data_IF_451451680485
#
_entry.id   IF_451451680485
#
_cell.length_a   1.000
_cell.length_b   1.000
_cell.length_c   1.000
_cell.angle_alpha   90.00
_cell.angle_beta   90.00
_cell.angle_gamma   90.00
#
_symmetry.space_group_name_H-M   'P 1'
#
loop_
_entity.id
_entity.type
_entity.pdbx_description
1 polymer ?
#
# COMPACT_ATOMS: atom_id res chain seq x y z
N UNK A 1 38.90 0.99 9.71
CA UNK A 1 37.95 1.69 9.29
C UNK A 1 37.47 2.28 9.85
N UNK A 2 36.65 3.76 9.19
CA UNK A 2 36.05 4.81 9.89
C UNK A 2 35.68 4.54 11.06
N UNK A 3 35.52 5.26 12.23
CA UNK A 3 34.28 4.94 12.88
C UNK A 3 33.18 5.48 12.78
N UNK A 4 31.76 4.98 13.73
CA UNK A 4 30.69 5.24 13.27
C UNK A 4 30.18 7.16 12.86
N UNK A 5 30.00 7.79 12.02
CA UNK A 5 29.92 9.16 11.81
C UNK A 5 29.14 9.48 10.90
N UNK A 6 29.05 10.63 10.86
CA UNK A 6 28.72 11.64 8.94
C UNK A 6 29.64 12.07 8.32
N UNK A 7 29.66 11.19 7.13
CA UNK A 7 30.38 11.71 6.26
C UNK A 7 30.11 12.11 5.23
N UNK A 8 31.17 12.20 3.84
CA UNK A 8 29.94 12.76 2.77
C UNK A 8 29.67 11.58 2.07
N UNK A 9 28.23 12.13 1.65
CA UNK A 9 27.26 10.91 0.70
C UNK A 9 28.32 10.53 -0.50
N UNK A 10 28.51 8.70 -0.19
CA UNK A 10 29.39 8.49 -1.28
C UNK A 10 28.27 7.89 -2.75
N UNK A 11 26.55 8.44 -2.61
CA UNK A 11 26.03 9.30 -3.48
C UNK A 11 26.36 10.20 -4.33
N UNK A 12 26.32 11.37 -4.13
CA UNK A 12 26.50 12.59 -3.94
C UNK A 12 24.79 12.94 -4.01
N UNK A 13 24.27 12.60 -3.34
CA UNK A 13 23.10 13.08 -3.49
C UNK A 13 22.80 13.44 -2.30
N UNK A 14 23.67 14.03 -1.67
CA UNK A 14 23.38 14.52 -0.03
C UNK A 14 24.87 15.14 0.37
N UNK A 15 24.96 16.46 1.34
CA UNK A 15 25.99 16.69 2.08
C UNK A 15 26.57 16.02 3.02
N UNK A 16 25.83 14.83 3.23
CA UNK A 16 26.45 13.82 4.59
C UNK A 16 25.49 12.36 4.74
N UNK A 17 26.11 11.31 4.80
CA UNK A 17 25.26 10.42 5.02
C UNK A 17 25.82 9.73 5.97
N UNK A 18 25.12 8.94 7.11
CA UNK A 18 25.51 8.28 7.85
C UNK A 18 26.23 6.97 7.73
N UNK A 19 27.36 6.82 8.45
CA UNK A 19 28.66 4.92 8.23
C UNK A 19 28.22 4.92 9.65
N UNK A 20 27.79 3.59 10.14
CA UNK A 20 27.45 2.75 11.06
C UNK A 20 28.40 2.15 11.79
N UNK A 21 30.04 2.25 11.34
CA UNK A 21 31.21 1.75 11.20
C UNK A 21 31.10 0.33 11.06
N UNK A 22 30.37 -0.35 9.95
CA UNK A 22 30.54 -1.12 8.74
C UNK A 22 29.92 -1.28 7.73
N UNK A 23 28.85 -0.27 7.47
CA UNK A 23 27.87 -0.34 6.37
C UNK A 23 27.26 1.44 6.35
N UNK A 24 27.49 2.09 4.63
CA UNK A 24 26.54 3.42 4.79
C UNK A 24 25.11 3.14 4.84
N UNK A 25 24.46 3.83 6.28
CA UNK A 25 22.67 3.66 6.25
C UNK A 25 22.04 4.62 4.95
N UNK A 26 20.73 4.57 5.49
CA UNK A 26 19.75 5.34 4.74
C UNK A 26 19.40 7.04 5.09
N UNK A 27 20.51 6.80 6.54
CA UNK A 27 20.00 8.07 6.92
C UNK A 27 21.31 9.83 6.11
N UNK A 28 20.43 10.38 6.24
CA UNK A 28 21.47 11.48 5.57
C UNK A 28 21.31 12.56 5.79
N UNK A 29 22.13 13.97 5.80
CA UNK A 29 22.34 14.89 6.04
C UNK A 29 22.10 16.34 5.22
N UNK A 30 21.51 17.27 4.91
CA UNK A 30 21.59 18.61 4.10
C UNK A 30 21.17 19.55 5.47
N UNK A 31 22.16 20.72 5.08
CA UNK A 31 22.57 21.80 5.86
C UNK A 31 22.31 21.75 7.32
N UNK A 32 22.83 20.48 7.95
CA UNK A 32 22.46 20.01 9.48
C UNK A 32 20.46 19.73 9.20
N UNK A 33 19.92 19.65 8.35
CA UNK A 33 18.98 18.78 8.81
C UNK A 33 18.86 17.32 8.41
N UNK A 34 18.71 15.82 9.09
CA UNK A 34 18.57 14.65 9.18
C UNK A 34 17.34 14.30 8.18
N UNK A 35 17.64 13.32 7.26
CA UNK A 35 16.58 12.53 6.85
C UNK A 35 16.85 11.42 6.44
N UNK A 36 16.03 10.63 5.62
CA UNK A 36 16.04 9.11 5.39
C UNK A 36 16.04 9.20 3.77
N UNK A 37 16.95 8.74 3.32
CA UNK A 37 17.14 8.06 1.80
C UNK A 37 17.74 6.93 1.59
N UNK A 38 16.74 5.88 1.42
CA UNK A 38 16.97 4.61 0.76
C UNK A 38 18.72 4.50 0.27
N UNK A 39 19.13 3.36 0.02
CA UNK A 39 20.35 3.15 -0.66
C UNK A 39 19.57 2.06 -1.72
N UNK A 40 19.34 2.60 -2.98
CA UNK A 40 18.57 2.16 -3.91
C UNK A 40 19.94 2.37 -4.99
N UNK A 41 20.34 0.74 -5.61
CA UNK A 41 21.57 0.71 -6.24
C UNK A 41 21.36 0.90 -7.74
N UNK A 42 21.30 2.26 -7.72
CA UNK A 42 21.23 2.58 -9.32
C UNK A 42 22.91 2.30 -10.38
N UNK A 43 22.30 1.65 -11.26
CA UNK A 43 22.94 1.05 -12.24
C UNK A 43 22.67 2.18 -13.10
N UNK A 44 24.30 2.84 -13.30
CA UNK A 44 24.01 3.48 -14.71
C UNK A 44 23.42 3.10 -15.78
N UNK A 45 22.40 3.61 -16.50
CA UNK A 45 21.52 3.53 -17.44
C UNK A 45 21.77 4.99 -18.15
N UNK A 46 22.26 5.14 -19.22
CA UNK A 46 22.76 5.95 -20.14
C UNK A 46 21.58 7.27 -19.94
N UNK A 47 22.21 8.39 -20.26
CA UNK A 47 21.39 10.04 -20.50
C UNK A 47 20.59 9.79 -21.97
N UNK A 48 19.50 9.61 -21.52
CA UNK A 48 18.70 9.59 -22.96
C UNK A 48 17.26 10.98 -22.46
N UNK A 49 18.09 11.72 -23.79
CA UNK A 49 17.22 13.15 -23.32
C UNK A 49 15.38 12.54 -23.79
N UNK A 50 14.99 13.26 -23.43
CA UNK A 50 12.95 13.50 -23.91
C UNK A 50 13.07 12.94 -25.39
N UNK A 51 12.29 12.16 -26.26
CA UNK A 51 11.72 12.54 -26.93
C UNK A 51 10.12 12.70 -26.89
N UNK A 52 9.70 13.75 -27.59
CA UNK A 52 7.94 14.07 -27.56
C UNK A 52 7.50 12.34 -27.83
N UNK A 53 6.52 12.23 -27.27
CA UNK A 53 5.59 11.13 -27.63
C UNK A 53 4.71 11.40 -29.00
N UNK A 54 5.10 10.42 -29.85
CA UNK A 54 4.07 10.64 -31.58
C UNK A 54 2.51 9.91 -31.02
N UNK A 55 1.26 10.53 -31.79
CA UNK A 55 0.07 10.59 -31.57
C UNK A 55 -0.68 8.85 -31.73
N UNK A 56 0.09 8.15 -31.31
CA UNK A 56 -0.83 6.53 -31.35
C UNK A 56 -1.12 6.06 -29.52
N UNK A 57 -0.32 7.06 -28.65
CA UNK A 57 -0.52 6.28 -27.57
C UNK A 57 -1.59 6.68 -26.63
N UNK A 58 -2.98 7.11 -27.26
CA UNK A 58 -3.86 7.90 -27.00
C UNK A 58 -5.05 7.14 -26.25
N UNK A 59 -4.68 5.74 -26.76
CA UNK A 59 -5.56 4.35 -25.96
C UNK A 59 -5.26 3.46 -25.14
N UNK A 60 -4.31 4.11 -24.06
CA UNK A 60 -3.75 3.10 -23.07
C UNK A 60 -4.28 4.27 -21.85
N UNK A 61 -4.61 5.53 -22.15
CA UNK A 61 -4.66 6.89 -20.69
C UNK A 61 -5.93 6.55 -20.61
N UNK A 62 -7.33 6.02 -21.06
CA UNK A 62 -8.40 6.00 -20.60
C UNK A 62 -9.17 5.10 -19.68
N UNK A 63 -7.77 4.18 -19.82
CA UNK A 63 -8.70 3.22 -18.91
C UNK A 63 -8.31 3.00 -17.37
N UNK A 64 -6.97 3.47 -16.73
CA UNK A 64 -6.81 3.26 -15.37
C UNK A 64 -7.67 4.75 -14.73
N UNK A 65 -7.73 5.27 -15.48
CA UNK A 65 -9.21 6.90 -14.76
C UNK A 65 -10.12 6.66 -15.20
N UNK A 66 -10.34 5.89 -15.85
CA UNK A 66 -12.00 5.27 -15.87
C UNK A 66 -12.20 3.94 -14.82
N UNK A 67 -11.69 3.46 -14.38
CA UNK A 67 -11.56 2.01 -13.38
C UNK A 67 -11.68 2.79 -11.92
N UNK A 68 -10.81 3.79 -11.21
CA UNK A 68 -10.50 4.27 -10.42
C UNK A 68 -12.17 5.37 -10.62
N UNK A 69 -12.68 5.92 -11.42
CA UNK A 69 -13.65 6.80 -11.70
C UNK A 69 -14.81 6.04 -11.32
N UNK A 70 -15.36 4.71 -11.87
CA UNK A 70 -16.22 3.57 -12.01
C UNK A 70 -16.39 3.11 -10.20
N UNK A 71 -14.85 2.99 -9.45
CA UNK A 71 -15.14 2.53 -8.44
C UNK A 71 -15.58 3.46 -7.38
N UNK A 72 -14.89 4.94 -7.93
CA UNK A 72 -15.38 5.96 -7.27
C UNK A 72 -16.74 6.18 -7.33
N UNK A 73 -17.71 5.90 -8.32
CA UNK A 73 -18.87 6.09 -8.67
C UNK A 73 -19.94 4.81 -8.92
N UNK A 74 -19.28 3.73 -8.16
CA UNK A 74 -20.26 2.80 -7.62
C UNK A 74 -20.19 3.17 -5.82
N UNK A 75 -18.85 3.27 -5.67
CA UNK A 75 -18.94 3.58 -3.89
C UNK A 75 -20.11 4.66 -3.86
N UNK A 76 -20.37 5.61 -4.64
CA UNK A 76 -20.93 6.53 -3.97
C UNK A 76 -22.73 6.10 -4.81
N UNK A 77 -22.93 5.33 -5.13
CA UNK A 77 -24.67 4.74 -5.53
C UNK A 77 -25.21 4.35 -4.61
N UNK A 78 -25.00 4.56 -2.84
CA UNK A 78 -25.82 3.98 -1.86
C UNK A 78 -26.18 4.61 -1.64
N UNK A 79 -26.38 6.22 -1.65
CA UNK A 79 -27.47 6.74 -0.82
C UNK A 79 -28.01 7.67 -2.16
N UNK A 80 -29.06 7.60 -2.50
CA UNK A 80 -30.31 7.82 -3.82
C UNK A 80 -30.37 9.30 -3.44
N UNK A 81 -29.84 10.11 -4.60
CA UNK A 81 -30.36 11.15 -5.10
C UNK A 81 -30.23 11.38 -7.07
N UNK A 82 -31.45 11.32 -7.39
CA UNK A 82 -31.55 11.85 -8.99
C UNK A 82 -30.67 11.42 -10.09
N UNK A 83 -31.53 10.82 -10.87
CA UNK A 83 -31.18 10.32 -12.03
C UNK A 83 -30.94 11.66 -13.27
N UNK A 84 -29.60 11.26 -14.05
CA UNK A 84 -29.95 11.73 -15.28
C UNK A 84 -29.82 11.39 -16.24
N UNK A 85 -30.15 11.58 -17.22
CA UNK A 85 -30.09 10.73 -18.54
C UNK A 85 -28.99 10.48 -19.46
N UNK A 86 -29.22 9.58 -20.11
CA UNK A 86 -27.62 9.30 -21.10
C UNK A 86 -26.85 10.30 -21.98
N UNK A 87 -25.90 9.90 -21.69
CA UNK A 87 -25.07 10.22 -22.63
C UNK A 87 -24.18 8.54 -23.06
N UNK A 88 -23.52 7.88 -23.87
CA UNK A 88 -22.93 6.80 -23.93
C UNK A 88 -21.52 7.39 -24.13
N UNK A 89 -20.53 6.83 -23.21
CA UNK A 89 -19.17 7.55 -23.09
C UNK A 89 -18.62 6.30 -23.90
N UNK A 90 -17.34 6.31 -24.42
CA UNK A 90 -16.68 5.31 -25.55
C UNK A 90 -15.62 4.02 -25.08
N UNK A 91 -16.31 3.18 -25.25
CA UNK A 91 -15.02 1.62 -25.42
C UNK A 91 -14.88 1.43 -24.00
N UNK A 92 -16.01 0.11 -23.97
CA UNK A 92 -15.38 -0.84 -22.82
C UNK A 92 -14.31 -1.72 -23.64
N UNK A 93 -13.01 -1.57 -22.72
CA UNK A 93 -12.18 -2.97 -22.90
C UNK A 93 -12.72 -4.07 -23.31
N UNK A 94 -12.54 -4.89 -23.77
CA UNK A 94 -13.01 -6.39 -23.40
C UNK A 94 -13.07 -7.05 -22.37
N UNK A 95 -13.58 -7.25 -21.47
CA UNK A 95 -13.84 -7.77 -20.16
C UNK A 95 -13.16 -9.28 -20.26
N UNK A 96 -11.83 -9.85 -20.54
CA UNK A 96 -11.92 -11.07 -20.51
C UNK A 96 -12.69 -11.63 -19.30
N UNK A 97 -13.47 -12.73 -20.01
CA UNK A 97 -14.05 -13.59 -19.87
C UNK A 97 -13.62 -14.81 -18.24
N UNK A 98 -12.62 -14.26 -17.27
CA UNK A 98 -12.15 -14.57 -16.10
C UNK A 98 -13.80 -14.72 -15.11
N UNK A 99 -13.50 -16.40 -14.40
CA UNK A 99 -14.67 -15.94 -13.18
C UNK A 99 -14.14 -15.71 -12.16
N UNK A 100 -14.46 -14.33 -11.43
CA UNK A 100 -13.93 -13.49 -10.20
C UNK A 100 -13.29 -14.67 -9.54
N UNK A 101 -12.17 -14.02 -8.31
CA UNK A 101 -12.03 -14.95 -7.65
C UNK A 101 -13.30 -15.28 -6.46
N UNK A 102 -13.40 -16.12 -6.22
CA UNK A 102 -14.24 -17.16 -5.62
C UNK A 102 -13.92 -17.89 -4.40
N UNK A 103 -13.92 -17.74 -2.89
CA UNK A 103 -13.62 -18.34 -1.77
C UNK A 103 -14.25 -19.68 -1.66
N UNK A 104 -13.50 -21.12 -1.42
CA UNK A 104 -14.05 -22.03 -1.05
C UNK A 104 -14.78 -22.03 0.60
N UNK A 105 -15.04 -23.23 0.91
CA UNK A 105 -15.80 -23.34 2.04
C UNK A 105 -14.28 -22.54 3.50
N UNK A 106 -14.88 -22.03 4.33
CA UNK A 106 -13.75 -22.01 5.55
C UNK A 106 -13.07 -22.79 6.62
N UNK A 107 -12.01 -23.27 6.76
CA UNK A 107 -11.19 -23.56 7.32
C UNK A 107 -10.78 -23.19 8.19
N UNK A 108 -10.45 -23.51 9.85
CA UNK A 108 -9.82 -23.09 10.93
C UNK A 108 -8.44 -23.48 10.93
N UNK A 109 -7.53 -22.51 11.10
CA UNK A 109 -6.07 -22.77 11.26
C UNK A 109 -5.65 -22.91 12.69
N UNK A 110 -5.86 -21.73 13.29
CA UNK A 110 -5.55 -21.52 14.90
C UNK A 110 -6.01 -20.95 15.59
N UNK A 111 -6.27 -20.77 17.11
CA UNK A 111 -7.54 -19.93 17.83
C UNK A 111 -6.23 -19.45 18.83
N UNK A 112 -5.85 -18.29 19.67
CA UNK A 112 -5.31 -17.53 20.54
C UNK A 112 -5.85 -16.42 20.97
N UNK A 113 -5.45 -16.27 22.55
CA UNK A 113 -5.83 -15.32 22.80
C UNK A 113 -4.63 -14.27 23.33
N UNK A 114 -4.55 -12.91 22.54
CA UNK A 114 -3.57 -11.80 23.21
C UNK A 114 -4.39 -10.34 24.02
N UNK A 115 -3.23 -10.54 24.96
CA UNK A 115 -3.77 -9.61 26.25
C UNK A 115 -3.32 -8.33 26.04
N UNK A 116 -2.80 -7.17 26.73
CA UNK A 116 -2.62 -5.77 26.58
C UNK A 116 -1.13 -6.29 26.56
N UNK A 117 -0.25 -6.91 27.11
CA UNK A 117 1.21 -6.56 26.56
C UNK A 117 1.48 -7.16 25.36
N UNK A 118 0.54 -7.22 24.81
CA UNK A 118 0.93 -7.66 22.81
C UNK A 118 1.31 -9.35 23.03
N UNK A 119 1.41 -9.82 21.69
CA UNK A 119 2.16 -11.06 21.45
C UNK A 119 2.30 -11.85 20.12
N UNK A 120 2.82 -12.63 19.58
CA UNK A 120 2.56 -13.24 18.32
C UNK A 120 1.81 -14.73 18.30
N UNK A 121 1.03 -14.82 17.89
CA UNK A 121 -0.31 -15.96 16.98
C UNK A 121 0.26 -16.83 15.92
N UNK A 122 0.91 -18.05 15.84
CA UNK A 122 1.72 -18.42 14.55
C UNK A 122 0.65 -19.64 14.48
N UNK A 123 0.49 -19.78 13.39
CA UNK A 123 -0.10 -21.12 12.76
C UNK A 123 1.06 -22.45 12.79
N UNK A 124 0.48 -23.44 13.32
CA UNK A 124 1.28 -24.41 13.30
C UNK A 124 1.37 -25.25 12.32
N UNK A 125 2.63 -25.58 11.84
CA UNK A 125 2.92 -26.70 10.62
C UNK A 125 1.79 -27.57 10.92
N UNK A 126 1.36 -28.01 10.35
CA UNK A 126 0.49 -28.76 10.15
C UNK A 126 -0.10 -29.84 9.08
N UNK A 127 0.67 -29.23 7.53
CA UNK A 127 0.49 -29.59 6.38
C UNK A 127 -0.57 -28.80 5.62
N UNK A 128 -0.77 -27.21 6.38
CA UNK A 128 -1.72 -26.60 5.32
C UNK A 128 -0.91 -25.62 4.24
N UNK A 129 -1.65 -24.68 3.81
CA UNK A 129 -1.03 -23.95 3.05
C UNK A 129 -1.22 -22.93 3.90
N UNK A 130 -1.54 -22.41 5.33
CA UNK A 130 -1.20 -21.50 5.85
C UNK A 130 0.06 -21.66 6.95
N UNK A 131 0.46 -22.38 6.95
CA UNK A 131 1.60 -23.54 8.06
C UNK A 131 2.10 -22.56 8.12
N UNK A 132 3.15 -21.69 9.29
CA UNK A 132 3.65 -21.16 9.75
C UNK A 132 3.28 -19.66 9.47
N UNK A 133 2.06 -19.33 9.31
CA UNK A 133 1.76 -17.96 9.17
C UNK A 133 1.81 -17.19 10.56
N UNK A 134 2.35 -15.47 10.54
CA UNK A 134 2.47 -15.36 12.16
C UNK A 134 1.68 -13.78 12.15
N UNK A 135 1.29 -13.42 12.80
CA UNK A 135 -0.04 -12.29 13.44
C UNK A 135 0.58 -11.50 14.76
N UNK A 136 1.90 -10.72 14.45
CA UNK A 136 2.51 -10.31 15.92
C UNK A 136 1.42 -8.57 16.11
N UNK A 137 0.62 -8.93 17.75
CA UNK A 137 0.12 -7.87 17.44
C UNK A 137 1.00 -7.10 19.06
N UNK A 138 1.13 -5.83 18.90
CA UNK A 138 2.18 -4.47 19.59
C UNK A 138 1.31 -4.40 21.20
N UNK A 139 2.37 -4.41 22.10
CA UNK A 139 1.73 -4.21 23.71
C UNK A 139 1.00 -2.71 22.98
N UNK A 140 -0.01 -2.72 24.41
CA UNK A 140 -1.31 -1.65 24.15
C UNK A 140 -2.10 -1.70 23.06
N UNK A 141 -2.55 -2.25 21.72
CA UNK A 141 -2.80 -2.95 20.79
C UNK A 141 -4.33 -2.88 21.15
N UNK A 142 -4.51 -3.87 22.68
CA UNK A 142 -5.76 -4.50 22.97
C UNK A 142 -5.85 -3.85 24.25
N UNK A 143 -7.16 -3.73 24.98
CA UNK A 143 -7.04 -2.95 26.59
C UNK A 143 -7.53 -4.00 27.36
N UNK A 144 -7.85 -5.26 26.96
CA UNK A 144 -8.22 -6.24 27.92
C UNK A 144 -7.59 -7.85 26.83
N UNK A 145 -7.96 -8.85 26.92
CA UNK A 145 -7.83 -9.94 26.38
C UNK A 145 -8.52 -10.18 25.21
N UNK A 146 -8.02 -10.39 24.36
CA UNK A 146 -8.63 -10.61 22.81
C UNK A 146 -8.24 -11.91 22.28
N UNK A 147 -9.61 -12.51 21.99
CA UNK A 147 -9.60 -13.79 21.34
C UNK A 147 -9.16 -13.19 19.84
N UNK A 148 -8.15 -13.70 19.29
CA UNK A 148 -7.66 -13.76 18.17
C UNK A 148 -7.90 -15.07 17.09
N UNK A 149 -8.83 -15.26 15.97
CA UNK A 149 -9.08 -16.49 15.58
C UNK A 149 -8.31 -16.26 13.98
N UNK A 150 -7.40 -17.40 13.39
CA UNK A 150 -7.20 -17.43 11.95
C UNK A 150 -8.07 -18.33 11.68
N UNK A 151 -8.65 -18.06 9.88
CA UNK A 151 -8.74 -19.36 9.33
C UNK A 151 -8.56 -18.89 7.60
N UNK A 152 -8.71 -20.23 6.99
CA UNK A 152 -8.34 -19.98 5.69
C UNK A 152 -9.46 -20.51 4.70
N UNK A 153 -9.28 -19.79 3.30
CA UNK A 153 -10.19 -20.55 2.42
C UNK A 153 -9.11 -20.95 1.25
N UNK A 154 -9.46 -21.96 0.65
CA UNK A 154 -8.99 -21.86 -1.35
C UNK A 154 -9.29 -21.13 -2.15
N UNK A 155 -9.23 -20.16 -3.08
CA UNK A 155 -8.95 -19.59 -3.51
C UNK A 155 -8.99 -20.16 -4.69
N UNK A 156 -10.52 -19.91 -5.71
CA UNK A 156 -10.48 -20.60 -7.35
C UNK A 156 -11.31 -19.45 -8.08
N UNK A 157 -10.86 -19.65 -9.47
CA UNK A 157 -11.29 -18.34 -10.44
C UNK A 157 -9.78 -17.81 -10.88
N UNK A 158 -10.00 -16.96 -11.85
CA UNK A 158 -9.07 -15.88 -11.99
C UNK A 158 -9.39 -14.59 -11.63
N UNK A 159 -8.44 -13.90 -11.60
CA UNK A 159 -8.47 -12.01 -11.53
C UNK A 159 -9.01 -11.60 -12.90
N UNK A 160 -10.34 -11.28 -12.98
CA UNK A 160 -11.03 -10.88 -13.91
C UNK A 160 -9.69 -9.71 -15.21
N UNK A 161 -9.24 -9.37 -14.49
CA UNK A 161 -8.12 -8.54 -15.11
C UNK A 161 -6.98 -9.39 -16.07
N UNK A 162 -6.62 -10.17 -15.23
CA UNK A 162 -5.48 -11.27 -15.57
C UNK A 162 -4.42 -10.20 -15.29
N UNK A 163 -4.16 -9.67 -14.20
CA UNK A 163 -3.12 -9.23 -13.69
C UNK A 163 -2.66 -9.87 -12.42
N UNK A 164 -3.01 -10.19 -11.44
CA UNK A 164 -2.91 -10.06 -10.31
C UNK A 164 -3.52 -11.93 -10.06
N UNK A 165 -2.14 -12.75 -9.62
CA UNK A 165 -1.93 -14.50 -9.43
C UNK A 165 -1.97 -14.42 -8.07
N UNK A 166 -3.13 -15.14 -7.35
CA UNK A 166 -3.08 -15.56 -6.09
C UNK A 166 -1.83 -16.32 -5.92
N UNK A 167 -1.39 -15.55 -4.50
CA UNK A 167 -0.26 -17.48 -4.19
C UNK A 167 -0.08 -17.30 -2.46
N UNK A 168 -1.50 -17.09 -2.16
CA UNK A 168 -1.98 -17.76 -0.65
C UNK A 168 -3.40 -17.69 -0.84
N UNK A 169 -4.00 -19.06 -0.16
CA UNK A 169 -5.73 -19.30 -0.07
C UNK A 169 -5.82 -17.41 0.33
N UNK A 170 -7.00 -17.34 0.66
CA UNK A 170 -7.69 -16.24 1.47
C UNK A 170 -7.70 -17.14 2.52
N UNK A 171 -7.55 -15.73 3.44
CA UNK A 171 -6.76 -15.90 4.82
C UNK A 171 -8.18 -14.99 5.54
N UNK A 172 -8.16 -15.11 6.59
CA UNK A 172 -9.16 -14.57 7.47
C UNK A 172 -8.71 -14.74 9.32
N UNK A 173 -8.98 -13.44 9.60
CA UNK A 173 -8.19 -12.99 10.88
C UNK A 173 -9.36 -12.41 11.41
N UNK A 174 -10.36 -13.01 12.60
CA UNK A 174 -11.02 -12.47 13.29
C UNK A 174 -10.19 -11.91 14.97
N UNK A 175 -10.71 -10.56 15.08
CA UNK A 175 -10.61 -9.70 16.32
C UNK A 175 -11.39 -9.35 17.33
N UNK A 176 -13.17 -9.73 17.09
CA UNK A 176 -13.85 -9.50 17.28
C UNK A 176 -14.17 -7.51 17.18
N UNK A 177 -13.13 -7.44 16.04
CA UNK A 177 -13.40 -5.88 15.21
C UNK A 177 -12.74 -4.90 16.19
N UNK A 178 -11.73 -5.11 17.17
CA UNK A 178 -11.80 -4.11 17.78
C UNK A 178 -9.96 -3.35 17.10
N UNK A 179 -10.51 -2.03 16.84
CA UNK A 179 -9.88 -1.21 16.02
C UNK A 179 -8.15 -0.87 17.07
N UNK A 180 -7.07 -1.26 16.72
CA UNK A 180 -5.94 -1.46 17.23
C UNK A 180 -5.21 0.24 17.18
N UNK A 181 -4.92 0.31 18.33
CA UNK A 181 -3.90 1.52 18.20
C UNK A 181 -2.62 1.81 17.73
N UNK A 182 -1.98 0.47 17.50
CA UNK A 182 -0.91 0.21 16.90
C UNK A 182 -1.27 -0.59 15.57
N UNK A 183 -0.01 -0.78 14.53
CA UNK A 183 -0.02 -1.76 13.29
C UNK A 183 -0.67 -3.32 13.75
N UNK A 184 -0.71 -3.68 13.57
CA UNK A 184 -0.69 -5.40 14.11
C UNK A 184 -0.16 -6.43 12.36
N UNK A 185 1.06 -6.81 12.44
CA UNK A 185 2.14 -7.21 11.62
C UNK A 185 1.44 -8.33 11.65
N UNK A 186 1.57 -9.21 9.52
CA UNK A 186 0.86 -10.06 9.33
C UNK A 186 1.96 -11.02 8.33
N UNK A 187 3.04 -12.02 9.00
CA UNK A 187 3.86 -12.38 7.78
C UNK A 187 2.89 -13.60 7.39
N UNK A 188 2.49 -13.62 6.21
CA UNK A 188 1.88 -14.82 5.05
C UNK A 188 3.00 -16.21 4.22
N UNK A 189 3.85 -16.92 4.76
CA UNK A 189 4.21 -17.85 3.53
C UNK A 189 3.21 -17.72 2.24
N UNK A 190 4.30 -17.35 1.05
CA UNK A 190 3.92 -17.09 -0.37
C UNK A 190 5.07 -17.16 -0.98
N UNK A 191 5.53 -18.28 -2.04
CA UNK A 191 6.68 -18.19 -2.87
C UNK A 191 6.46 -17.29 -3.72
N UNK A 192 7.09 -15.98 -4.03
CA UNK A 192 6.94 -15.63 -4.74
C UNK A 192 7.92 -15.82 -6.11
N UNK A 193 7.49 -15.74 -7.12
CA UNK A 193 8.32 -16.64 -8.36
C UNK A 193 9.01 -15.27 -8.35
N UNK A 194 10.59 -15.86 -9.71
CA UNK A 194 11.82 -14.86 -9.73
C UNK A 194 10.92 -13.81 -10.65
N UNK A 195 11.53 -12.20 -10.16
CA UNK A 195 11.12 -11.28 -11.49
C UNK A 195 9.34 -10.83 -11.35
N UNK A 196 8.86 -11.28 -9.93
CA UNK A 196 7.89 -11.38 -9.61
C UNK A 196 8.05 -10.11 -8.61
N UNK A 197 6.91 -9.25 -8.10
CA UNK A 197 6.03 -8.50 -6.98
C UNK A 197 5.02 -9.23 -6.43
N UNK A 198 5.06 -9.32 -4.72
CA UNK A 198 4.09 -9.98 -4.32
C UNK A 198 3.63 -8.42 -3.01
N UNK A 199 2.43 -8.89 -2.55
CA UNK A 199 1.76 -7.72 -2.14
C UNK A 199 0.15 -8.14 -1.33
N UNK A 200 -0.01 -7.93 -0.62
CA UNK A 200 -1.67 -8.33 0.26
C UNK A 200 -2.58 -7.50 -0.48
N UNK A 201 -3.57 -7.76 -0.34
CA UNK A 201 -4.83 -7.28 -0.75
C UNK A 201 -6.25 -7.57 -0.16
N UNK A 202 -6.82 -7.05 0.48
CA UNK A 202 -8.42 -7.47 1.15
C UNK A 202 -9.13 -7.15 -0.25
N UNK A 203 -10.14 -8.37 -0.22
CA UNK A 203 -11.64 -8.47 -1.24
C UNK A 203 -12.81 -8.11 -0.71
N UNK A 204 -13.49 -7.43 -1.30
CA UNK A 204 -14.72 -6.98 -1.17
C UNK A 204 -15.52 -8.50 -0.87
N UNK A 205 -16.38 -8.59 -0.37
CA UNK A 205 -17.57 -10.04 -0.54
C UNK A 205 -18.31 -9.67 -1.17
N UNK A 206 -19.15 -8.48 -1.64
CA UNK A 206 -20.22 -8.38 -2.11
C UNK A 206 -19.64 -8.08 -3.54
N UNK A 207 -18.65 -7.71 -4.25
CA UNK A 207 -18.41 -7.71 -5.52
C UNK A 207 -17.19 -8.12 -6.34
N UNK A 208 -16.47 -8.76 -5.41
CA UNK A 208 -14.82 -9.26 -5.37
C UNK A 208 -13.59 -7.75 -5.75
N UNK A 209 -14.02 -6.98 -5.61
CA UNK A 209 -12.97 -5.50 -5.59
C UNK A 209 -11.54 -5.85 -4.90
N UNK A 210 -10.74 -5.40 -5.04
CA UNK A 210 -9.34 -5.40 -4.82
C UNK A 210 -8.69 -4.71 -3.65
N UNK A 211 -8.73 -4.01 -2.75
CA UNK A 211 -7.71 -3.11 -2.19
C UNK A 211 -6.16 -3.70 -1.87
N UNK A 212 -5.54 -2.47 -1.58
CA UNK A 212 -3.78 -3.07 -1.70
C UNK A 212 -3.78 -2.80 -0.06
N UNK A 213 -3.36 -4.24 0.26
CA UNK A 213 -2.77 -3.95 2.20
C UNK A 213 -1.52 -2.77 2.31
N UNK A 214 -1.04 -2.33 3.10
CA UNK A 214 0.01 -1.89 3.60
C UNK A 214 0.94 -2.68 3.41
N UNK A 215 1.88 -2.84 2.61
CA UNK A 215 3.27 -3.70 2.44
C UNK A 215 4.27 -2.98 3.62
N UNK A 216 4.99 -3.95 4.29
CA UNK A 216 6.23 -3.64 5.31
C UNK A 216 7.01 -4.52 4.85
N UNK A 217 6.82 -5.86 4.17
CA UNK A 217 7.91 -6.11 3.72
C UNK A 217 7.46 -7.36 2.88
N UNK A 218 8.40 -7.53 1.71
CA UNK A 218 8.34 -8.70 1.10
C UNK A 218 9.97 -9.56 0.54
N UNK A 219 9.64 -11.02 0.69
CA UNK A 219 10.86 -11.35 -0.13
C UNK A 219 10.60 -12.75 -0.82
N UNK A 220 11.07 -13.53 -1.20
CA UNK A 220 10.96 -14.77 -2.17
C UNK A 220 10.02 -15.71 -1.47
N UNK A 221 9.67 -15.97 -0.26
CA UNK A 221 9.47 -16.86 0.53
C UNK A 221 8.11 -16.31 1.79
N UNK A 222 7.97 -14.91 1.83
CA UNK A 222 6.87 -14.49 2.66
C UNK A 222 6.82 -12.91 2.18
N UNK A 223 5.38 -12.61 2.63
CA UNK A 223 5.14 -10.79 2.36
C UNK A 223 4.40 -11.12 3.91
N UNK A 224 5.33 -9.57 4.71
CA UNK A 224 4.24 -8.85 5.55
C UNK A 224 3.71 -7.99 5.43
N UNK A 225 2.22 -8.08 5.91
CA UNK A 225 1.41 -6.91 5.62
C UNK A 225 1.16 -5.96 7.13
N UNK A 226 0.52 -4.61 7.14
CA UNK A 226 -0.08 -4.08 8.12
C UNK A 226 -1.44 -3.84 8.60
N UNK A 227 -1.84 -4.11 9.06
CA UNK A 227 -3.35 -3.79 9.50
C UNK A 227 -3.96 -3.56 10.77
N UNK A 228 -4.74 -2.16 10.95
CA UNK A 228 -5.04 -1.75 12.13
C UNK A 228 -6.81 -2.83 12.29
N UNK A 229 -6.79 -3.66 11.60
CA UNK A 229 -8.19 -4.31 11.91
C UNK A 229 -7.91 -5.65 11.12
N UNK A 230 -8.34 -6.28 11.14
CA UNK A 230 -8.30 -7.86 10.49
C UNK A 230 -10.00 -8.12 9.49
N UNK A 231 -9.56 -8.54 8.10
CA UNK A 231 -11.01 -8.62 7.28
C UNK A 231 -10.34 -10.06 6.58
N UNK A 232 -10.98 -9.93 5.58
CA UNK A 232 -10.60 -11.23 4.65
C UNK A 232 -9.25 -10.85 3.53
N UNK A 233 -8.49 -11.25 3.16
CA UNK A 233 -7.38 -10.95 2.47
C UNK A 233 -6.38 -11.99 2.04
N UNK A 234 -5.29 -11.68 0.58
CA UNK A 234 -4.69 -12.65 0.56
C UNK A 234 -3.36 -11.90 -0.44
N UNK A 235 -2.54 -12.91 -0.43
CA UNK A 235 -1.37 -12.48 -0.97
C UNK A 235 -1.39 -12.64 -2.64
N UNK A 236 -0.94 -11.75 -3.41
CA UNK A 236 -1.15 -11.74 -5.01
C UNK A 236 0.19 -11.82 -5.44
N UNK A 237 0.37 -12.10 -6.57
CA UNK A 237 1.87 -12.01 -6.97
C UNK A 237 1.16 -11.11 -8.69
N UNK A 238 2.41 -10.40 -9.26
CA UNK A 238 2.69 -9.81 -10.64
C UNK A 238 4.19 -10.09 -11.30
N UNK A 239 4.10 -10.46 -12.29
CA UNK A 239 5.34 -10.14 -12.93
C UNK A 239 5.86 -8.78 -13.28
N UNK A 240 7.00 -8.78 -13.23
CA UNK A 240 7.77 -7.25 -13.09
C UNK A 240 7.22 -6.77 -14.38
N UNK A 241 7.38 -7.37 -15.47
CA UNK A 241 7.73 -7.18 -16.83
C UNK A 241 6.38 -6.79 -17.10
N UNK A 242 4.97 -6.64 -16.51
CA UNK A 242 3.57 -6.37 -16.48
C UNK A 242 3.50 -4.84 -16.34
N UNK A 243 4.69 -4.61 -14.85
CA UNK A 243 4.41 -3.11 -14.54
C UNK A 243 5.27 -2.49 -15.39
N UNK A 244 4.38 -1.46 -16.14
CA UNK A 244 4.65 -0.53 -16.92
C UNK A 244 5.76 0.66 -16.26
N UNK A 245 6.79 0.89 -17.06
CA UNK A 245 8.22 1.14 -16.43
C UNK A 245 7.84 2.89 -15.65
N UNK A 246 6.80 3.71 -15.80
CA UNK A 246 5.93 4.76 -15.28
C UNK A 246 4.73 4.93 -15.10
N UNK A 247 4.64 4.88 -13.87
CA UNK A 247 2.88 4.87 -13.64
C UNK A 247 3.17 6.42 -12.85
N UNK A 248 2.31 7.21 -13.21
CA UNK A 248 2.00 8.39 -12.67
C UNK A 248 0.83 9.14 -11.99
N UNK A 249 0.80 8.80 -10.57
CA UNK A 249 -0.55 9.08 -10.08
C UNK A 249 -1.07 10.61 -10.61
N UNK A 250 -0.19 11.52 -10.80
CA UNK A 250 -0.45 12.54 -11.23
C UNK A 250 0.04 13.85 -9.92
N UNK A 251 -0.04 13.30 -8.52
CA UNK A 251 -0.04 13.62 -7.45
C UNK A 251 1.80 13.97 -7.28
N UNK A 252 2.17 15.37 -7.10
CA UNK A 252 3.34 15.63 -6.94
C UNK A 252 3.44 16.22 -5.35
N UNK A 253 4.24 15.60 -4.49
CA UNK A 253 4.38 16.06 -2.53
C UNK A 253 4.79 17.37 -3.08
N UNK A 254 5.78 18.03 -4.18
CA UNK A 254 6.03 19.34 -3.62
C UNK A 254 5.40 20.30 -4.05
N UNK A 255 4.11 20.19 -4.95
CA UNK A 255 3.14 21.31 -5.04
C UNK A 255 1.51 20.63 -4.34
N UNK A 256 1.03 19.92 -3.79
CA UNK A 256 0.02 18.92 -3.61
C UNK A 256 0.17 18.49 -2.39
N UNK A 257 1.46 18.44 -1.62
CA UNK A 257 1.23 18.68 -0.02
C UNK A 257 1.52 19.94 0.58
N UNK A 258 1.29 19.34 2.02
CA UNK A 258 1.40 20.60 3.13
C UNK A 258 2.80 20.94 2.77
N UNK A 259 3.36 22.48 3.14
CA UNK A 259 4.88 22.71 3.04
C UNK A 259 5.46 22.23 4.66
N UNK A 260 4.41 22.37 5.66
CA UNK A 260 5.00 22.04 6.99
C UNK A 260 5.55 20.68 7.23
N UNK A 261 6.23 20.80 8.13
CA UNK A 261 7.12 19.33 8.90
C UNK A 261 5.73 18.94 9.50
N UNK A 262 5.76 17.81 9.76
CA UNK A 262 4.75 16.89 10.68
C UNK A 262 5.24 16.73 11.69
N UNK A 263 5.28 17.75 12.28
CA UNK A 263 5.54 18.31 14.20
C UNK A 263 4.98 17.88 14.89
N UNK A 264 4.63 17.37 16.23
CA UNK A 264 3.76 17.20 17.18
C UNK A 264 3.78 18.24 17.60
N UNK A 265 2.13 18.46 18.14
CA UNK A 265 1.28 19.64 18.72
C UNK A 265 1.29 18.81 20.24
N UNK A 266 0.80 20.48 21.43
CA UNK A 266 0.51 19.28 22.64
C UNK A 266 -1.19 18.92 22.63
N UNK A 267 -1.59 18.65 21.43
CA UNK A 267 -3.09 18.14 21.35
C UNK A 267 -2.88 17.07 20.72
N UNK A 268 -1.59 16.47 19.38
CA UNK A 268 -1.52 15.69 19.03
C UNK A 268 0.10 15.65 18.74
N UNK A 269 0.62 14.93 20.02
CA UNK A 269 2.27 14.82 20.02
C UNK A 269 2.69 13.26 19.32
N UNK A 270 1.96 12.88 18.42
CA UNK A 270 3.00 12.27 17.52
C UNK A 270 2.22 13.12 16.14
N UNK A 271 2.14 13.80 16.21
CA UNK A 271 1.69 14.70 14.63
C UNK A 271 0.56 14.54 13.85
N UNK A 272 0.10 15.50 12.80
CA UNK A 272 -0.98 15.38 12.24
C UNK A 272 -0.81 14.58 11.08
N UNK A 273 -0.37 13.75 11.08
CA UNK A 273 -0.01 12.64 9.64
C UNK A 273 -1.38 12.34 8.48
N UNK A 274 -2.17 11.85 9.87
CA UNK A 274 -3.37 11.84 9.21
C UNK A 274 -4.00 13.20 8.43
N UNK A 275 -4.65 13.82 9.35
CA UNK A 275 -5.03 15.23 8.77
C UNK A 275 -4.57 15.77 7.71
N UNK A 276 -2.89 15.53 7.87
CA UNK A 276 -2.33 15.90 6.67
C UNK A 276 -2.38 15.41 5.46
N UNK A 277 -2.10 14.11 5.54
CA UNK A 277 -2.44 13.41 4.06
C UNK A 277 -4.13 13.45 3.71
N UNK A 278 -4.56 13.09 4.79
CA UNK A 278 -6.22 13.25 3.93
C UNK A 278 -6.53 14.39 3.63
N UNK A 279 -6.04 15.21 3.71
CA UNK A 279 -6.53 17.07 3.37
C UNK A 279 -5.76 17.24 2.22
N UNK A 280 -4.34 16.83 1.82
CA UNK A 280 -3.62 17.07 0.88
C UNK A 280 -4.23 15.69 -0.47
N UNK A 281 -4.57 14.88 -0.16
CA UNK A 281 -5.46 14.07 -1.09
C UNK A 281 -6.63 14.81 -1.86
N UNK A 282 -7.12 15.15 -0.43
CA UNK A 282 -8.78 15.69 -1.04
C UNK A 282 -8.37 16.72 -1.83
N UNK A 283 -7.94 17.50 -1.65
CA UNK A 283 -7.19 18.58 -2.45
C UNK A 283 -6.92 18.44 -3.91
N UNK A 284 -5.79 17.24 -4.03
CA UNK A 284 -5.42 16.92 -4.50
C UNK A 284 -6.79 16.50 -6.11
N UNK A 285 -7.74 15.74 -5.54
CA UNK A 285 -8.76 15.05 -5.98
C UNK A 285 -9.79 16.00 -6.07
N UNK A 286 -9.80 16.97 -5.52
CA UNK A 286 -11.49 17.98 -5.37
C UNK A 286 -10.81 19.53 -5.49
N UNK A 287 -9.92 19.52 -5.62
CA UNK A 287 -9.69 21.26 -5.54
C UNK A 287 -9.09 21.65 -6.28
N UNK A 288 -8.00 20.83 -6.41
CA UNK A 288 -6.74 21.38 -7.82
C UNK A 288 -7.20 21.19 -8.83
N UNK A 289 -8.17 20.29 -9.32
CA UNK A 289 -9.33 20.36 -10.51
C UNK A 289 -9.93 21.83 -11.10
N UNK A 290 -10.51 22.07 -10.08
CA UNK A 290 -11.15 22.91 -10.11
C UNK A 290 -10.78 24.42 -10.36
N UNK A 291 -9.27 24.94 -9.52
CA UNK A 291 -8.85 25.87 -9.48
C UNK A 291 -7.24 25.82 -10.15
N UNK A 292 -6.81 24.82 -10.76
CA UNK A 292 -5.70 24.95 -11.18
C UNK A 292 -4.28 25.01 -9.87
N UNK A 293 -4.77 25.22 -8.85
CA UNK A 293 -3.56 25.78 -8.19
C UNK A 293 -2.90 25.16 -7.16
N UNK A 294 -2.03 25.41 -6.33
CA UNK A 294 -1.25 24.27 -5.44
C UNK A 294 -1.73 24.59 -3.91
N UNK A 295 -1.53 22.98 -3.21
CA UNK A 295 -1.84 23.11 -2.07
C UNK A 295 -0.49 23.77 -1.51
N UNK A 296 0.57 23.60 -1.79
CA UNK A 296 2.00 23.94 -1.28
C UNK A 296 1.79 25.43 -0.85
N UNK A 297 1.68 26.76 -0.22
CA UNK A 297 1.72 27.47 0.00
C UNK A 297 0.28 28.63 -0.38
N UNK A 298 -0.90 27.80 0.17
CA UNK A 298 -2.03 28.14 -0.49
C UNK A 298 -2.60 29.03 1.07
N UNK A 299 -2.37 28.39 2.42
CA UNK A 299 -2.55 29.29 2.81
C UNK A 299 -1.37 29.67 4.04
N UNK A 300 0.08 30.12 3.26
CA UNK A 300 0.70 30.71 3.79
C UNK A 300 0.38 32.11 3.81
N UNK A 301 0.30 32.97 5.06
CA UNK A 301 0.08 34.26 4.72
C UNK A 301 1.35 35.35 5.00
N UNK A 302 2.25 34.55 4.77
CA UNK A 302 3.83 35.43 4.14
C UNK A 302 3.97 35.72 2.58
N UNK A 303 3.03 35.83 2.10
CA UNK A 303 3.15 36.07 0.65
C UNK A 303 2.97 37.29 0.33
#
# INVERSE_FOLDING_TARGET
MPQPGWYRDPNQRHEHRWWDGSSWTSFVGDRGITAVDPLVAVRAADSARPTRPSRSNLLALAVVAVLVAAVVFVSQRHDNWAVLPGTAGPGSLPITSGEPLTPGPITPATDAVVGPAGGSVVVPASGTPVDGLEVVVPEGTFTADQPVSVSWATLTGTDPTGLVTPLSPLIRIEDGGAYGGDVIEVTVPATTPQGWVAMGFYRDPADGSLEGMPLLRADAASVTVGARHFSEFFIAGVADALLGSDISTGFDPSVDSWQFPNVGTSVVPGGHCAGMSLTAMWFFLEQKPACGCSLRGRYDNDQ
#
